data_IF_733600127201
#
_entry.id   IF_733600127201
#
_cell.length_a   1.000
_cell.length_b   1.000
_cell.length_c   1.000
_cell.angle_alpha   90.00
_cell.angle_beta   90.00
_cell.angle_gamma   90.00
#
_symmetry.space_group_name_H-M   'P 1'
#
loop_
_entity.id
_entity.type
_entity.pdbx_description
1 polymer ?
#
# COMPACT_ATOMS: atom_id res chain seq x y z
N UNK A 1 9.09 -7.91 -24.04
CA UNK A 1 8.62 -6.76 -24.58
C UNK A 1 8.75 -5.96 -22.84
N UNK A 2 9.87 -4.69 -22.94
CA UNK A 2 10.23 -3.74 -21.80
C UNK A 2 8.62 -2.51 -21.68
N UNK A 3 8.40 -2.70 -20.60
CA UNK A 3 7.05 -1.88 -20.46
C UNK A 3 8.24 -0.44 -20.05
N UNK A 4 7.49 0.55 -19.90
CA UNK A 4 8.93 1.83 -19.49
C UNK A 4 7.29 2.86 -19.14
N UNK A 5 7.07 3.46 -17.69
CA UNK A 5 6.35 4.12 -17.32
C UNK A 5 7.01 5.77 -17.35
N UNK A 6 6.18 6.73 -17.38
CA UNK A 6 6.90 7.94 -17.60
C UNK A 6 5.49 8.45 -16.10
N UNK A 7 6.34 9.29 -15.18
CA UNK A 7 5.30 9.98 -14.20
C UNK A 7 6.27 11.21 -13.83
N UNK A 8 6.44 12.13 -15.30
CA UNK A 8 6.89 13.18 -15.06
C UNK A 8 5.44 14.20 -14.66
N UNK A 9 6.05 14.98 -13.75
CA UNK A 9 4.66 16.00 -13.10
C UNK A 9 4.14 15.27 -12.24
N UNK A 10 4.21 14.16 -12.00
CA UNK A 10 3.34 13.32 -10.97
C UNK A 10 3.89 13.57 -9.59
N UNK A 11 2.60 13.07 -8.73
CA UNK A 11 3.29 13.41 -7.07
C UNK A 11 2.26 12.12 -6.85
N UNK A 12 2.93 11.12 -6.37
CA UNK A 12 2.64 10.09 -5.76
C UNK A 12 2.84 9.90 -3.91
N UNK A 13 1.74 9.64 -2.85
CA UNK A 13 1.75 9.61 -2.24
C UNK A 13 1.72 8.47 -1.20
N UNK A 14 2.43 7.89 -0.71
CA UNK A 14 3.09 6.52 -0.22
C UNK A 14 2.83 6.43 1.77
N UNK A 15 1.72 6.03 1.59
CA UNK A 15 1.65 5.38 3.66
C UNK A 15 2.29 4.14 3.84
N UNK A 16 3.69 3.70 4.43
CA UNK A 16 3.95 3.03 4.95
C UNK A 16 5.24 2.66 3.99
N UNK A 17 6.17 3.62 3.64
CA UNK A 17 7.08 3.64 2.32
C UNK A 17 8.35 3.53 3.10
N UNK A 18 9.01 3.77 4.72
CA UNK A 18 10.04 3.80 5.07
C UNK A 18 10.64 2.27 4.19
N UNK A 19 10.03 1.32 4.04
CA UNK A 19 10.84 0.04 4.22
C UNK A 19 10.00 -0.78 2.82
N UNK A 20 10.07 -1.72 2.42
CA UNK A 20 9.60 -3.00 1.66
C UNK A 20 8.80 -2.43 0.14
N UNK A 21 7.70 -2.67 0.01
CA UNK A 21 7.00 -2.73 -1.22
C UNK A 21 6.46 -1.48 -1.38
N UNK A 22 6.26 -0.21 -0.44
CA UNK A 22 6.20 0.73 -0.59
C UNK A 22 7.23 2.06 -0.80
N UNK A 23 8.22 1.60 -0.17
CA UNK A 23 9.80 2.26 -0.65
C UNK A 23 10.22 1.75 -1.84
N UNK A 24 9.52 0.64 -2.09
CA UNK A 24 10.80 0.08 -3.61
C UNK A 24 8.95 1.05 -4.68
N UNK A 25 8.33 1.15 -4.58
CA UNK A 25 7.48 1.99 -5.81
C UNK A 25 7.72 3.74 -5.19
N UNK A 26 8.18 3.79 -3.90
CA UNK A 26 8.22 5.32 -3.85
C UNK A 26 9.31 5.98 -4.97
N UNK A 27 10.90 4.79 -4.85
CA UNK A 27 11.62 4.91 -5.59
C UNK A 27 11.40 4.55 -7.34
N UNK A 28 10.86 3.79 -7.48
CA UNK A 28 10.64 3.04 -9.10
C UNK A 28 9.57 4.75 -9.87
N UNK A 29 8.54 4.85 -9.02
CA UNK A 29 8.15 6.45 -9.41
C UNK A 29 8.99 7.85 -9.40
N UNK A 30 10.10 8.07 -8.83
CA UNK A 30 10.89 9.05 -8.45
C UNK A 30 11.99 8.81 -9.77
N UNK A 31 12.21 7.51 -10.45
CA UNK A 31 13.33 7.49 -11.26
C UNK A 31 12.29 7.56 -12.24
N UNK A 32 10.88 7.48 -12.29
CA UNK A 32 9.79 6.77 -13.76
C UNK A 32 9.78 8.96 -13.81
N UNK A 33 10.19 9.73 -13.19
CA UNK A 33 10.55 11.50 -13.26
C UNK A 33 9.43 12.16 -12.42
N UNK A 34 8.84 11.60 -11.81
CA UNK A 34 8.26 11.48 -10.38
C UNK A 34 8.28 12.19 -9.66
N UNK A 35 7.89 12.84 -8.34
CA UNK A 35 7.58 12.89 -6.92
C UNK A 35 6.96 11.82 -6.03
N UNK A 36 7.61 11.81 -5.16
CA UNK A 36 7.32 10.77 -4.04
C UNK A 36 7.42 11.30 -2.45
N UNK A 37 6.33 11.34 -1.23
CA UNK A 37 6.02 11.48 -0.54
C UNK A 37 5.61 10.64 0.33
N UNK A 38 6.96 9.93 1.11
CA UNK A 38 6.66 8.84 2.11
C UNK A 38 5.91 9.36 3.57
N UNK A 39 4.80 8.69 4.34
CA UNK A 39 4.25 8.90 5.21
C UNK A 39 4.38 7.73 6.12
N UNK A 40 5.03 7.71 7.22
CA UNK A 40 5.67 6.12 7.69
C UNK A 40 5.81 6.75 9.28
N UNK A 41 5.81 6.00 10.27
CA UNK A 41 6.50 5.88 11.70
C UNK A 41 7.59 6.25 12.08
N UNK A 42 8.00 5.40 11.21
CA UNK A 42 9.58 4.87 11.18
C UNK A 42 10.73 5.64 9.70
N UNK A 43 11.86 6.41 10.46
CA UNK A 43 13.09 6.26 9.41
C UNK A 43 13.18 5.59 8.39
N UNK A 44 13.90 5.97 7.05
CA UNK A 44 13.63 5.04 5.67
C UNK A 44 14.84 4.33 6.15
N UNK A 45 14.95 3.06 5.85
CA UNK A 45 15.75 1.74 6.04
C UNK A 45 17.08 2.60 5.35
N UNK A 46 17.23 3.02 4.27
CA UNK A 46 18.17 3.90 3.53
C UNK A 46 17.73 4.66 3.30
N UNK A 47 18.90 5.69 2.43
CA UNK A 47 19.10 6.71 2.61
C UNK A 47 17.92 7.19 1.25
N UNK A 48 17.08 7.68 1.06
CA UNK A 48 15.78 8.46 -0.17
C UNK A 48 16.31 8.70 -1.50
N UNK A 49 16.21 8.12 -2.21
CA UNK A 49 16.34 8.40 -3.49
C UNK A 49 16.47 10.06 -4.33
N UNK A 50 17.10 10.54 -4.79
CA UNK A 50 16.49 12.24 -5.08
C UNK A 50 15.25 11.90 -6.10
N UNK A 51 14.05 13.18 -5.60
CA UNK A 51 12.50 12.77 -5.91
C UNK A 51 11.61 11.91 -4.82
N UNK A 52 12.39 11.77 -4.08
CA UNK A 52 11.54 11.25 -2.75
C UNK A 52 11.39 11.48 -1.20
N UNK A 53 10.80 12.27 -0.86
CA UNK A 53 10.55 12.73 0.42
C UNK A 53 9.85 11.59 1.52
N UNK A 54 10.33 11.83 2.89
CA UNK A 54 9.85 11.44 3.86
C UNK A 54 9.44 12.15 4.77
N UNK A 55 8.11 11.94 5.24
CA UNK A 55 7.74 12.63 6.66
C UNK A 55 7.16 11.55 7.42
N UNK A 56 7.44 12.38 8.92
CA UNK A 56 7.51 11.16 9.80
C UNK A 56 5.73 11.20 10.04
N UNK A 57 4.82 10.45 9.99
CA UNK A 57 3.61 10.61 10.34
C UNK A 57 2.81 8.64 10.88
N UNK A 58 2.37 9.25 11.38
CA UNK A 58 1.38 8.21 12.62
C UNK A 58 -0.20 8.05 12.15
N UNK A 59 0.05 7.28 10.80
CA UNK A 59 -1.11 7.02 9.88
C UNK A 59 -2.57 7.35 10.67
N UNK A 60 -2.26 6.61 11.68
CA UNK A 60 -3.68 6.26 12.94
C UNK A 60 -3.96 7.65 13.68
N UNK A 61 -3.28 8.62 13.44
CA UNK A 61 -3.16 9.89 13.64
C UNK A 61 -3.69 10.61 12.76
N UNK A 62 -5.60 11.39 12.45
CA UNK A 62 -6.25 11.35 11.58
C UNK A 62 -5.82 12.85 11.32
N UNK A 63 -5.26 14.08 11.92
CA UNK A 63 -4.72 15.05 12.32
C UNK A 63 -3.17 15.53 11.25
N UNK A 64 -2.45 14.69 11.77
CA UNK A 64 -0.67 14.48 11.38
C UNK A 64 -1.34 13.97 10.06
N UNK A 65 -2.22 13.17 9.16
CA UNK A 65 -2.11 12.58 7.81
C UNK A 65 -2.85 13.59 7.25
N UNK A 66 -3.68 14.65 7.91
CA UNK A 66 -4.29 15.62 6.73
C UNK A 66 -3.09 17.26 6.92
N UNK A 67 -1.95 17.07 8.32
CA UNK A 67 -0.89 18.29 7.81
C UNK A 67 0.05 17.54 6.86
N UNK A 68 0.26 16.43 6.51
CA UNK A 68 1.08 15.89 5.97
C UNK A 68 0.50 16.05 4.31
N UNK A 69 -1.14 15.53 4.15
CA UNK A 69 -1.13 15.81 2.67
C UNK A 69 -1.52 17.05 2.11
N UNK A 70 -1.73 18.36 3.26
CA UNK A 70 -1.45 19.86 2.95
C UNK A 70 -0.28 20.22 2.92
N UNK A 71 0.45 19.72 3.80
CA UNK A 71 1.88 20.08 3.07
C UNK A 71 2.28 19.86 1.41
N UNK A 72 1.83 18.48 1.53
CA UNK A 72 2.45 17.68 -0.12
C UNK A 72 1.81 18.84 -0.90
N UNK A 73 0.56 19.34 -0.92
CA UNK A 73 -0.46 19.80 -1.77
C UNK A 73 0.49 21.39 -1.77
N UNK A 74 0.95 21.80 -0.83
CA UNK A 74 1.27 23.37 -0.33
C UNK A 74 2.68 23.30 -1.62
N UNK A 75 3.41 22.43 -1.18
CA UNK A 75 4.95 21.92 -2.16
C UNK A 75 4.74 21.71 -3.12
N UNK A 76 3.74 21.09 -4.01
CA UNK A 76 3.88 20.09 -5.33
C UNK A 76 2.45 20.48 -6.13
N UNK A 77 1.57 21.54 -5.39
CA UNK A 77 0.51 21.59 -5.58
C UNK A 77 -0.81 20.32 -6.17
N UNK A 78 -0.44 19.63 -6.49
CA UNK A 78 -0.78 18.32 -6.57
C UNK A 78 -0.74 16.96 -5.93
N UNK A 79 -2.00 15.86 -6.11
CA UNK A 79 -1.43 14.30 -5.69
C UNK A 79 -2.36 13.77 -6.84
N UNK A 80 -1.26 12.76 -7.55
CA UNK A 80 -1.80 11.89 -8.54
C UNK A 80 -2.06 10.34 -8.07
N UNK A 81 -1.37 10.21 -7.02
CA UNK A 81 -1.43 8.94 -6.76
C UNK A 81 -1.42 8.63 -4.85
N UNK A 82 -2.06 7.29 -4.53
CA UNK A 82 -2.22 7.10 -3.31
C UNK A 82 -1.96 5.94 -3.08
N UNK A 83 -0.51 5.32 -3.10
CA UNK A 83 -0.14 4.03 -1.82
C UNK A 83 -0.89 3.65 -0.80
N UNK A 84 -2.26 3.48 -0.02
CA UNK A 84 -2.53 3.07 0.98
C UNK A 84 -2.21 1.67 1.68
N UNK A 85 -0.79 1.56 1.58
CA UNK A 85 -0.13 0.64 2.33
C UNK A 85 0.59 0.06 3.97
N UNK A 86 0.58 1.26 4.71
CA UNK A 86 0.77 0.99 5.89
C UNK A 86 0.07 0.21 6.82
N UNK A 87 0.37 -0.83 7.21
CA UNK A 87 -0.22 -2.00 8.53
C UNK A 87 0.52 -2.11 9.34
N UNK A 88 0.05 -2.80 10.07
CA UNK A 88 0.92 -3.99 11.39
C UNK A 88 0.15 -4.75 11.45
N UNK A 89 1.05 -6.26 11.72
CA UNK A 89 0.65 -7.61 11.21
C UNK A 89 1.08 -8.36 12.94
N UNK A 90 0.04 -7.88 13.96
CA UNK A 90 0.38 -8.88 15.36
C UNK A 90 -0.13 -10.41 15.03
N UNK A 91 0.68 -11.16 15.12
CA UNK A 91 0.72 -12.92 15.32
C UNK A 91 0.16 -12.94 16.95
N UNK A 92 -1.18 -13.02 17.20
CA UNK A 92 -1.65 -13.52 18.44
C UNK A 92 -2.68 -14.39 18.46
N UNK A 93 -3.04 -15.49 19.04
CA UNK A 93 -4.34 -16.08 19.23
C UNK A 93 -5.42 -15.27 19.81
N UNK A 94 -6.63 -15.34 19.11
CA UNK A 94 -7.74 -14.45 18.89
C UNK A 94 -8.15 -14.91 20.40
N UNK A 95 -8.59 -15.49 21.33
CA UNK A 95 -8.28 -16.26 22.64
C UNK A 95 -7.57 -15.56 23.97
N UNK A 96 -6.00 -14.68 23.85
CA UNK A 96 -4.82 -13.99 23.99
C UNK A 96 -4.56 -12.83 23.75
N UNK A 97 -5.45 -12.36 22.69
CA UNK A 97 -5.30 -11.39 21.87
C UNK A 97 -5.67 -10.09 23.00
N UNK A 98 -4.78 -9.34 23.19
CA UNK A 98 -5.03 -7.76 24.23
C UNK A 98 -5.67 -7.11 23.31
N UNK A 99 -6.87 -6.71 24.15
CA UNK A 99 -8.11 -5.72 23.59
C UNK A 99 -6.91 -4.12 22.68
N UNK A 100 -6.07 -3.90 23.15
CA UNK A 100 -5.84 -2.42 22.61
C UNK A 100 -4.63 -2.75 21.77
N UNK A 101 -3.86 -4.07 21.32
CA UNK A 101 -3.52 -4.51 20.23
C UNK A 101 -4.34 -4.51 19.18
N UNK A 102 -5.08 -5.13 19.52
CA UNK A 102 -6.66 -5.57 18.43
C UNK A 102 -6.52 -3.83 17.78
N UNK A 103 -7.20 -2.80 18.59
CA UNK A 103 -7.54 -1.27 18.53
C UNK A 103 -6.59 -1.03 17.60
N UNK A 104 -5.48 -1.11 18.06
CA UNK A 104 -4.14 -0.46 17.15
C UNK A 104 -3.94 -0.92 15.70
N UNK A 105 -4.40 -2.39 15.88
CA UNK A 105 -4.46 -2.89 14.68
C UNK A 105 -5.40 -2.06 13.26
N UNK A 106 -6.84 -2.25 13.83
CA UNK A 106 -7.69 -1.42 13.20
C UNK A 106 -7.53 -0.22 12.82
N UNK A 107 -6.96 0.56 13.86
CA UNK A 107 -6.77 2.12 13.78
C UNK A 107 -5.68 2.68 12.50
N UNK A 108 -4.72 1.61 12.62
CA UNK A 108 -3.44 1.46 11.79
C UNK A 108 -3.80 1.24 10.31
N UNK A 109 -4.49 -0.18 10.26
CA UNK A 109 -4.77 -1.06 8.86
C UNK A 109 -5.99 -0.40 8.01
N UNK A 110 -7.14 0.03 8.89
CA UNK A 110 -7.87 0.01 8.61
C UNK A 110 -8.62 1.83 8.43
N UNK A 111 -8.78 2.61 9.39
CA UNK A 111 -8.54 3.56 9.95
C UNK A 111 -7.99 4.93 9.45
N UNK A 112 -6.41 4.47 9.58
CA UNK A 112 -5.23 5.13 8.42
C UNK A 112 -5.84 5.05 7.07
N UNK A 113 -6.09 3.82 6.48
CA UNK A 113 -6.71 4.32 5.15
C UNK A 113 -7.68 5.09 4.47
N UNK A 114 -8.35 4.73 5.77
CA UNK A 114 -9.43 5.69 5.65
C UNK A 114 -9.31 7.36 5.73
N UNK A 115 -8.63 7.58 6.75
CA UNK A 115 -8.12 8.79 6.98
C UNK A 115 -7.21 9.35 5.32
N UNK A 116 -6.27 8.37 4.74
CA UNK A 116 -5.64 9.00 3.69
C UNK A 116 -6.30 8.85 2.53
N UNK A 117 -7.12 8.38 2.39
CA UNK A 117 -8.48 8.61 1.52
C UNK A 117 -9.11 9.79 1.68
N UNK A 118 -9.23 10.41 2.99
CA UNK A 118 -10.17 10.95 3.05
C UNK A 118 -9.40 12.62 3.16
N UNK A 119 -8.05 12.39 2.95
CA UNK A 119 -7.20 13.61 3.05
C UNK A 119 -7.11 13.97 1.66
N UNK A 120 -6.83 12.92 0.69
CA UNK A 120 -6.12 13.24 -0.55
C UNK A 120 -7.29 12.93 -1.79
N UNK A 121 -8.36 12.18 -1.90
CA UNK A 121 -9.02 12.05 -2.96
C UNK A 121 -9.74 13.45 -3.16
N UNK A 122 -10.28 14.40 -2.18
CA UNK A 122 -10.73 15.41 -2.40
C UNK A 122 -10.37 16.47 -3.18
N UNK A 123 -8.77 16.23 -3.30
CA UNK A 123 -8.03 16.97 -4.22
C UNK A 123 -7.68 16.31 -5.17
N UNK A 124 -8.21 15.01 -5.61
CA UNK A 124 -8.08 14.27 -6.64
C UNK A 124 -9.17 14.55 -7.62
N UNK A 125 -10.43 14.36 -7.06
CA UNK A 125 -11.68 14.62 -7.36
C UNK A 125 -12.10 16.39 -8.15
N UNK A 126 -11.67 17.27 -7.29
CA UNK A 126 -11.86 18.88 -8.13
C UNK A 126 -10.90 18.73 -8.92
N UNK A 127 -9.64 17.95 -9.49
CA UNK A 127 -8.89 17.67 -10.50
C UNK A 127 -8.81 16.82 -11.35
N UNK A 128 -10.41 16.09 -11.11
CA UNK A 128 -10.71 15.04 -11.64
C UNK A 128 -9.88 13.77 -12.65
N UNK A 129 -8.75 13.63 -11.59
CA UNK A 129 -7.84 12.98 -12.09
C UNK A 129 -7.04 12.06 -10.52
N UNK A 130 -6.96 10.74 -10.41
CA UNK A 130 -6.52 10.51 -9.62
C UNK A 130 -6.50 8.69 -9.45
N UNK A 131 -5.35 8.17 -9.19
CA UNK A 131 -5.37 6.64 -8.38
C UNK A 131 -5.39 6.25 -7.29
N UNK A 132 -5.87 5.42 -6.73
CA UNK A 132 -5.89 5.04 -5.67
C UNK A 132 -5.26 3.56 -5.60
N UNK A 133 -4.34 2.87 -5.08
CA UNK A 133 -4.06 1.83 -4.28
C UNK A 133 -4.15 1.28 -2.58
N UNK A 134 -5.36 0.38 -2.78
CA UNK A 134 -5.42 -0.33 -1.26
C UNK A 134 -4.79 -1.77 -0.87
N UNK A 135 -3.63 -1.70 -0.42
CA UNK A 135 -3.19 -3.13 -0.02
C UNK A 135 -3.96 -3.53 0.60
N UNK A 136 -4.73 -5.18 0.44
CA UNK A 136 -5.09 -5.99 1.05
C UNK A 136 -4.33 -7.26 0.90
N UNK A 137 -5.04 -8.61 1.38
CA UNK A 137 -3.82 -9.30 1.75
C UNK A 137 -4.77 -10.73 1.21
N UNK A 138 -3.80 -11.66 0.70
CA UNK A 138 -4.75 -13.12 0.77
C UNK A 138 -4.81 -13.74 1.90
N UNK A 139 -4.47 -13.24 3.61
CA UNK A 139 -5.32 -13.23 4.60
C UNK A 139 -6.58 -13.01 4.57
N UNK A 140 -7.06 -12.07 3.79
CA UNK A 140 -8.23 -11.35 4.10
C UNK A 140 -9.72 -12.35 3.28
N UNK A 141 -9.09 -13.47 2.71
CA UNK A 141 -10.04 -14.29 2.30
C UNK A 141 -9.78 -15.23 2.85
N UNK A 142 -8.83 -16.16 3.19
CA UNK A 142 -9.08 -17.59 4.11
C UNK A 142 -8.04 -17.69 5.36
N UNK A 143 -8.29 -15.93 5.88
CA UNK A 143 -7.84 -15.74 7.70
C UNK A 143 -6.27 -16.68 7.66
N UNK A 144 -5.97 -16.83 8.60
CA UNK A 144 -4.63 -17.50 9.39
C UNK A 144 -4.83 -17.93 10.87
N UNK A 145 -4.29 -18.56 11.64
CA UNK A 145 -4.35 -18.76 13.05
C UNK A 145 -2.90 -17.36 13.50
N UNK A 146 -3.54 -16.92 14.87
CA UNK A 146 -2.61 -16.07 15.37
C UNK A 146 -2.87 -14.08 14.41
N UNK A 147 -3.12 -14.32 12.85
CA UNK A 147 -3.60 -13.03 12.40
C UNK A 147 -4.85 -12.70 12.06
N UNK A 148 -5.53 -12.72 13.18
CA UNK A 148 -6.97 -12.77 13.27
C UNK A 148 -7.61 -11.05 13.25
N UNK A 149 -6.86 -10.06 14.01
CA UNK A 149 -6.73 -8.86 13.50
C UNK A 149 -6.43 -8.23 12.09
N UNK A 150 -5.47 -8.06 11.39
CA UNK A 150 -4.73 -8.38 10.46
C UNK A 150 -5.67 -8.45 9.12
N UNK A 151 -6.04 -10.37 9.35
CA UNK A 151 -6.88 -10.39 8.33
C UNK A 151 -8.38 -10.00 8.31
N UNK A 152 -8.52 -9.42 9.18
CA UNK A 152 -10.02 -8.77 9.51
C UNK A 152 -9.87 -7.23 9.27
N UNK A 153 -9.15 -6.47 9.31
CA UNK A 153 -9.01 -5.35 8.67
C UNK A 153 -8.32 -5.42 7.49
N UNK A 154 -7.82 -6.14 6.96
CA UNK A 154 -7.45 -6.47 5.32
C UNK A 154 -8.95 -6.78 4.72
N UNK A 155 -10.24 -7.88 5.00
CA UNK A 155 -11.06 -8.24 4.48
C UNK A 155 -11.79 -6.74 4.46
N UNK A 156 -11.73 -6.12 5.44
CA UNK A 156 -12.60 -4.72 5.65
C UNK A 156 -12.42 -3.76 4.53
N UNK A 157 -10.89 -3.40 4.57
CA UNK A 157 -11.20 -2.63 3.23
C UNK A 157 -10.60 -3.29 1.92
N UNK A 158 -11.44 -4.17 1.33
CA UNK A 158 -11.73 -4.93 0.49
C UNK A 158 -13.03 -4.57 -0.13
N UNK A 159 -14.24 -4.33 0.82
CA UNK A 159 -15.36 -3.71 1.20
C UNK A 159 -15.10 -2.01 0.79
N UNK A 160 -14.33 -1.30 1.90
CA UNK A 160 -14.15 -0.09 1.39
C UNK A 160 -13.88 0.42 0.20
N UNK A 161 -13.02 -0.53 -0.37
CA UNK A 161 -12.25 -0.11 -1.21
C UNK A 161 -13.38 0.13 -2.42
N UNK A 162 -14.01 -0.64 -2.71
CA UNK A 162 -15.31 -1.17 -3.82
C UNK A 162 -16.44 0.22 -3.57
N UNK A 163 -17.06 0.20 -2.17
CA UNK A 163 -17.45 1.39 -2.10
C UNK A 163 -17.04 2.74 -2.83
N UNK A 164 -15.62 3.16 -2.25
CA UNK A 164 -14.90 4.01 -2.78
C UNK A 164 -15.10 4.41 -3.83
N UNK A 165 -14.68 3.22 -5.06
CA UNK A 165 -14.67 2.77 -5.99
C UNK A 165 -15.81 4.02 -6.81
N UNK A 166 -17.01 3.02 -6.59
CA UNK A 166 -18.16 3.36 -6.76
C UNK A 166 -18.47 4.71 -6.45
N UNK A 167 -18.67 5.79 -5.28
CA UNK A 167 -18.74 6.78 -4.53
C UNK A 167 -17.86 8.19 -5.72
N UNK A 168 -16.50 7.41 -5.91
CA UNK A 168 -15.77 8.91 -6.90
C UNK A 168 -15.19 8.13 -8.61
N UNK A 169 -16.02 7.55 -9.14
CA UNK A 169 -15.60 7.11 -10.65
C UNK A 169 -16.24 7.75 -11.71
N UNK A 170 -17.19 9.04 -11.42
CA UNK A 170 -17.27 9.59 -12.16
C UNK A 170 -17.01 10.80 -11.78
N UNK A 171 -15.87 10.97 -11.17
CA UNK A 171 -14.69 11.69 -10.64
C UNK A 171 -13.90 11.83 -11.13
N UNK A 172 -13.84 10.71 -12.10
CA UNK A 172 -12.26 10.29 -12.58
C UNK A 172 -11.37 10.07 -12.04
N UNK A 173 -11.62 9.52 -10.35
CA UNK A 173 -10.89 8.81 -9.61
C UNK A 173 -10.85 7.43 -9.25
N UNK A 174 -9.81 6.24 -9.89
CA UNK A 174 -9.46 5.67 -9.52
C UNK A 174 -9.32 5.01 -8.25
N UNK A 175 -9.91 3.42 -7.71
CA UNK A 175 -9.54 2.89 -6.92
C UNK A 175 -9.58 1.95 -6.75
N UNK A 176 -8.13 0.82 -7.03
CA UNK A 176 -8.21 -0.49 -6.42
C UNK A 176 -7.25 -1.32 -5.78
N UNK A 177 -7.65 -2.40 -5.80
CA UNK A 177 -7.02 -3.36 -4.56
C UNK A 177 -5.91 -4.06 -4.78
N UNK A 178 -5.16 -4.69 -4.30
CA UNK A 178 -3.92 -5.27 -4.69
C UNK A 178 -3.32 -6.02 -3.59
N UNK A 179 -3.77 -7.57 -4.05
CA UNK A 179 -2.83 -8.69 -3.58
C UNK A 179 -1.75 -8.68 -3.45
N UNK A 180 -0.59 -8.47 -2.34
CA UNK A 180 0.75 -8.75 -3.51
C UNK A 180 1.30 -9.86 -2.99
N UNK A 181 1.05 -10.58 -2.40
CA UNK A 181 1.68 -12.30 -2.66
C UNK A 181 2.26 -12.18 -1.00
N UNK A 182 3.15 -13.01 -0.71
CA UNK A 182 4.33 -12.96 -0.17
C UNK A 182 5.07 -12.58 -0.54
N UNK A 183 5.72 -11.22 0.37
CA UNK A 183 6.68 -10.55 -0.84
C UNK A 183 7.69 -10.58 0.90
N UNK A 184 8.92 -10.57 0.70
CA UNK A 184 9.99 -10.12 1.40
C UNK A 184 10.38 -8.98 2.01
N UNK A 185 9.44 -8.42 2.83
CA UNK A 185 9.19 -7.64 3.64
C UNK A 185 9.93 -7.81 4.93
N UNK A 186 10.49 -6.25 5.83
CA UNK A 186 10.73 -6.27 7.64
C UNK A 186 9.55 -7.09 7.72
N UNK A 187 8.18 -6.18 7.55
CA UNK A 187 7.15 -6.68 8.04
C UNK A 187 6.61 -8.19 7.98
N UNK A 188 6.61 -8.43 7.17
CA UNK A 188 6.57 -10.23 6.74
C UNK A 188 7.62 -11.01 7.32
N UNK A 189 8.91 -10.81 7.65
CA UNK A 189 9.70 -11.44 8.15
C UNK A 189 9.76 -11.32 9.59
N UNK A 190 9.25 -10.24 10.36
CA UNK A 190 8.69 -9.98 11.62
C UNK A 190 7.34 -10.63 11.96
N UNK A 191 6.81 -10.80 10.85
CA UNK A 191 5.01 -11.58 11.57
C UNK A 191 5.46 -13.12 11.01
N UNK A 192 6.13 -13.44 10.14
CA UNK A 192 6.54 -14.82 9.85
C UNK A 192 8.00 -15.21 9.85
N UNK A 193 8.68 -15.64 11.38
CA UNK A 193 10.31 -16.04 11.29
C UNK A 193 10.20 -16.89 10.88
N UNK A 194 11.69 -17.76 9.98
CA UNK A 194 11.75 -19.24 9.38
C UNK A 194 11.33 -19.98 10.21
N UNK A 195 10.79 -20.83 9.31
CA UNK A 195 10.39 -21.89 10.41
C UNK A 195 9.06 -22.72 9.19
N UNK A 196 8.31 -23.72 9.88
CA UNK A 196 7.75 -24.99 9.19
C UNK A 196 6.74 -24.10 7.95
N UNK A 197 5.79 -22.79 8.22
CA UNK A 197 5.05 -21.90 7.54
C UNK A 197 5.55 -21.34 6.71
N UNK A 198 6.86 -20.79 6.79
CA UNK A 198 7.87 -19.91 6.09
C UNK A 198 8.32 -20.90 4.91
N UNK A 199 8.30 -22.09 5.48
CA UNK A 199 9.07 -23.03 4.35
C UNK A 199 8.21 -23.47 3.36
N UNK A 200 7.16 -23.56 3.95
CA UNK A 200 5.87 -23.93 3.18
C UNK A 200 5.11 -22.75 2.21
N UNK A 201 5.38 -21.63 2.37
CA UNK A 201 5.26 -20.42 1.44
C UNK A 201 6.45 -20.66 0.27
N UNK A 202 7.78 -21.06 0.64
CA UNK A 202 9.10 -20.95 -0.34
C UNK A 202 8.19 -22.24 -1.44
N UNK A 203 8.29 -23.20 -0.55
CA UNK A 203 7.53 -24.59 -1.86
C UNK A 203 6.17 -24.42 -2.53
N UNK A 204 5.15 -23.42 -1.99
CA UNK A 204 4.08 -23.81 -2.59
C UNK A 204 3.64 -22.03 -3.76
N UNK A 205 3.31 -21.22 -2.97
CA UNK A 205 3.09 -19.90 -3.34
C UNK A 205 4.57 -19.06 -4.02
N UNK A 206 5.60 -19.37 -3.48
CA UNK A 206 6.79 -18.33 -3.51
C UNK A 206 6.98 -17.29 -2.79
N UNK A 207 8.04 -17.12 -2.19
CA UNK A 207 8.00 -15.42 -1.96
C UNK A 207 8.69 -14.64 -3.05
N UNK A 208 7.59 -13.20 -2.74
CA UNK A 208 8.76 -12.35 -3.98
C UNK A 208 9.68 -11.27 -3.57
N UNK A 209 10.28 -10.32 -3.80
CA UNK A 209 11.00 -9.18 -3.70
C UNK A 209 9.83 -8.11 -3.83
N UNK A 210 10.09 -6.52 -3.12
CA UNK A 210 8.92 -5.67 -3.52
C UNK A 210 9.17 -5.18 -4.97
N UNK A 211 10.08 -5.57 -5.94
CA UNK A 211 10.36 -5.05 -7.12
C UNK A 211 9.10 -5.82 -7.81
N UNK A 212 9.47 -6.85 -7.63
CA UNK A 212 8.11 -7.89 -8.81
C UNK A 212 6.61 -7.24 -8.10
N UNK A 213 6.28 -6.21 -7.27
CA UNK A 213 5.09 -5.45 -6.87
C UNK A 213 4.96 -4.60 -7.68
N UNK A 214 6.43 -3.45 -7.92
CA UNK A 214 6.48 -2.36 -8.44
C UNK A 214 5.52 -2.48 -9.58
N UNK A 215 5.89 -3.27 -11.00
CA UNK A 215 5.35 -2.87 -12.27
C UNK A 215 3.82 -2.98 -12.10
N UNK A 216 3.13 -3.70 -11.36
CA UNK A 216 1.48 -3.85 -11.34
C UNK A 216 0.95 -2.59 -10.73
N UNK A 217 1.94 -2.18 -9.89
CA UNK A 217 1.85 -0.90 -9.19
C UNK A 217 1.62 0.56 -9.93
N UNK A 218 3.06 0.30 -10.58
CA UNK A 218 3.11 1.64 -11.73
C UNK A 218 1.82 1.37 -12.88
N UNK A 219 1.81 0.55 -13.07
CA UNK A 219 0.66 0.25 -14.15
C UNK A 219 -0.93 0.45 -13.34
N UNK A 220 -1.36 0.46 -11.95
CA UNK A 220 -2.59 0.72 -11.45
C UNK A 220 -2.77 2.48 -11.25
N UNK A 221 -1.45 3.04 -11.23
CA UNK A 221 -1.40 4.36 -11.01
C UNK A 221 -1.10 5.18 -12.03
N UNK A 222 -0.62 4.14 -13.33
CA UNK A 222 -0.37 5.02 -15.00
C UNK A 222 -2.29 4.89 -15.42
N UNK A 223 -2.02 6.22 -16.16
CA UNK A 223 -3.25 5.88 -17.00
C UNK A 223 -4.13 5.10 -18.24
N UNK A 224 -3.08 4.40 -18.02
CA UNK A 224 -3.56 2.91 -18.74
C UNK A 224 -4.20 1.83 -18.07
N UNK A 225 -4.26 1.95 -16.86
CA UNK A 225 -5.14 1.31 -16.03
C UNK A 225 -7.32 2.02 -15.73
N UNK A 226 -7.40 1.23 -16.89
CA UNK A 226 -9.11 2.06 -17.03
C UNK A 226 -10.02 1.25 -16.38
N UNK A 227 -9.38 0.50 -15.24
CA UNK A 227 -10.65 -0.44 -14.32
C UNK A 227 -10.29 0.56 -12.36
N UNK A 228 -11.23 0.05 -12.20
CA UNK A 228 -12.13 1.15 -11.11
C UNK A 228 -12.76 0.14 -10.16
N UNK A 229 -12.68 0.01 -8.76
CA UNK A 229 -13.23 -1.39 -7.80
C UNK A 229 -12.33 -2.35 -7.87
N UNK A 230 -11.56 -3.07 -8.68
CA UNK A 230 -10.81 -4.20 -9.44
C UNK A 230 -9.80 -4.64 -8.51
N UNK A 231 -9.83 -5.81 -8.32
CA UNK A 231 -8.97 -6.41 -7.14
C UNK A 231 -7.67 -7.39 -8.52
N UNK A 232 -6.44 -7.00 -8.51
CA UNK A 232 -5.64 -7.44 -8.63
C UNK A 232 -4.89 -8.29 -7.60
N UNK A 233 -4.72 -9.40 -8.52
CA UNK A 233 -4.12 -10.27 -7.02
C UNK A 233 -2.83 -11.16 -7.69
N UNK A 234 -1.86 -11.55 -7.22
CA UNK A 234 -0.32 -12.01 -7.11
C UNK A 234 -0.37 -13.57 -5.83
N UNK A 235 -1.26 -14.36 -6.50
CA UNK A 235 -1.14 -15.96 -5.73
C UNK A 235 0.02 -16.32 -5.66
N UNK A 236 0.71 -16.46 -7.26
CA UNK A 236 2.28 -17.35 -6.63
C UNK A 236 3.19 -16.61 -7.87
N UNK A 237 4.87 -16.96 -7.23
CA UNK A 237 5.89 -16.08 -7.91
C UNK A 237 5.99 -17.04 -8.64
N UNK A 238 6.27 -16.20 -10.21
CA UNK A 238 6.20 -16.86 -11.51
C UNK A 238 7.90 -16.28 -11.44
N UNK A 239 8.69 -17.59 -11.48
CA UNK A 239 10.33 -17.65 -11.98
C UNK A 239 10.71 -17.23 -12.91
N UNK A 240 10.84 -16.36 -13.11
CA UNK A 240 12.26 -16.32 -14.54
C UNK A 240 13.10 -17.39 -14.35
N UNK A 241 12.96 -18.24 -15.01
CA UNK A 241 14.44 -19.02 -15.66
C UNK A 241 15.50 -17.77 -15.85
N UNK A 242 16.48 -18.20 -14.66
CA UNK A 242 17.73 -17.52 -14.62
C UNK A 242 18.28 -18.09 -16.07
N UNK A 243 18.11 -17.21 -17.20
CA UNK A 243 18.90 -18.08 -18.61
C UNK A 243 20.05 -17.58 -18.89
#
# INVERSE_FOLDING_TARGET
>A
MRITFDATDRVLVVTGGASGIGAALAAAFAEAGGRSVVLDVAAPEHPVPQGVEALRVDIADRHAVIQAVETTIARHGRIDGLLAGAAIQPRVPVLRMDPDLWRRAIEVNLNGVVWACQAVIPHMVARRHGAVVVFASGLARVGHPEASAYAASKAALVAFAKSLAGEVADDRVRVNILFPGVIDTPQMRAANPPGPEYEHWLRTTGVGTPDDVVGPLMFLMSDAATMTGSVLTRDRVYRRDEG
#
